data_IF_488447099359
#
_entry.id   IF_488447099359
#
_cell.length_a   1.000
_cell.length_b   1.000
_cell.length_c   1.000
_cell.angle_alpha   90.00
_cell.angle_beta   90.00
_cell.angle_gamma   90.00
#
_symmetry.space_group_name_H-M   'P 1'
#
loop_
_entity.id
_entity.type
_entity.pdbx_description
1 polymer ?
#
# COMPACT_ATOMS: atom_id res chain seq x y z
N UNK A 1 1.64 -26.12 -10.08
CA UNK A 1 1.61 -25.04 -9.46
C UNK A 1 1.22 -25.20 -8.10
N UNK A 2 2.46 -24.71 -6.85
CA UNK A 2 1.65 -24.52 -5.75
C UNK A 2 0.76 -23.70 -5.16
N UNK A 3 0.43 -23.78 -4.08
CA UNK A 3 -0.97 -23.21 -3.72
C UNK A 3 -0.44 -21.44 -3.86
N UNK A 4 0.93 -21.63 -2.74
CA UNK A 4 1.04 -20.20 -2.53
C UNK A 4 1.39 -19.61 -3.92
N UNK A 5 1.97 -19.90 -5.01
CA UNK A 5 1.46 -19.36 -6.23
C UNK A 5 0.71 -19.17 -6.86
N UNK A 6 -0.56 -19.79 -6.81
CA UNK A 6 -1.64 -19.93 -7.41
C UNK A 6 -2.65 -18.30 -6.97
N UNK A 7 -2.46 -18.42 -5.36
CA UNK A 7 -2.76 -17.11 -4.37
C UNK A 7 -2.30 -16.32 -4.54
N UNK A 8 -0.78 -16.00 -5.28
CA UNK A 8 -0.60 -14.86 -5.62
C UNK A 8 -0.49 -14.44 -7.36
N UNK A 9 -0.99 -15.28 -8.45
CA UNK A 9 -1.16 -15.36 -9.84
C UNK A 9 -2.76 -14.87 -9.61
N UNK A 10 -3.87 -15.32 -8.76
CA UNK A 10 -5.05 -15.10 -8.70
C UNK A 10 -5.21 -13.68 -7.69
N UNK A 11 -4.55 -13.31 -6.94
CA UNK A 11 -5.17 -11.77 -6.43
C UNK A 11 -4.93 -10.63 -7.09
N UNK A 12 -6.38 -9.93 -6.84
CA UNK A 12 -6.24 -8.94 -7.57
C UNK A 12 -7.33 -7.63 -6.42
N UNK A 13 -7.42 -6.29 -6.33
CA UNK A 13 -7.72 -5.61 -5.55
C UNK A 13 -9.11 -5.13 -5.56
N UNK A 14 -9.65 -6.17 -4.18
CA UNK A 14 -11.11 -5.84 -4.13
C UNK A 14 -11.41 -4.58 -3.50
N UNK A 15 -12.66 -3.98 -3.91
CA UNK A 15 -13.30 -2.84 -3.63
C UNK A 15 -14.52 -3.05 -3.02
N UNK A 16 -15.34 -3.90 -3.39
CA UNK A 16 -16.78 -4.38 -2.74
C UNK A 16 -17.06 -5.48 -1.96
N UNK A 17 -16.98 -5.69 -0.85
CA UNK A 17 -16.92 -6.77 0.28
C UNK A 17 -18.95 -7.27 -0.19
N UNK A 18 -18.64 -8.48 0.84
CA UNK A 18 -20.10 -8.90 1.01
C UNK A 18 -20.54 -9.16 2.61
N UNK A 19 -21.75 -8.69 2.95
CA UNK A 19 -22.20 -8.52 4.16
C UNK A 19 -21.05 -9.39 5.48
N UNK A 20 -20.28 -9.73 5.56
CA UNK A 20 -19.99 -10.81 6.06
C UNK A 20 -18.61 -10.57 7.03
N UNK A 21 -18.31 -10.37 8.09
CA UNK A 21 -17.29 -10.04 9.05
C UNK A 21 -16.14 -11.23 9.54
N UNK A 22 -15.07 -10.71 9.48
CA UNK A 22 -13.57 -11.23 9.37
C UNK A 22 -13.55 -11.77 10.59
N UNK A 23 -13.30 -13.24 11.48
CA UNK A 23 -13.79 -13.57 12.70
C UNK A 23 -12.26 -13.18 13.21
N UNK A 24 -12.57 -12.84 14.60
CA UNK A 24 -11.27 -12.43 15.67
C UNK A 24 -9.49 -13.56 14.90
N UNK A 25 -10.18 -14.85 14.80
CA UNK A 25 -9.26 -15.91 14.41
C UNK A 25 -8.60 -15.77 13.05
N UNK A 26 -9.02 -15.00 12.18
CA UNK A 26 -8.77 -14.76 10.72
C UNK A 26 -7.79 -13.73 10.83
N UNK A 27 -8.21 -12.63 11.50
CA UNK A 27 -7.58 -11.58 11.99
C UNK A 27 -6.25 -11.71 12.38
N UNK A 28 -6.09 -12.69 13.57
CA UNK A 28 -5.12 -12.52 14.26
C UNK A 28 -3.97 -13.71 13.56
N UNK A 29 -4.48 -14.12 12.39
CA UNK A 29 -3.96 -14.96 11.64
C UNK A 29 -3.13 -14.40 10.21
N UNK A 30 -3.91 -13.09 9.80
CA UNK A 30 -3.78 -12.52 8.87
C UNK A 30 -2.39 -11.43 9.54
N UNK A 31 -2.91 -10.94 10.81
CA UNK A 31 -1.62 -9.73 11.75
C UNK A 31 -0.56 -10.55 11.63
N UNK A 32 -0.61 -11.83 12.23
CA UNK A 32 0.67 -12.86 12.46
C UNK A 32 1.53 -13.21 11.16
N UNK A 33 0.83 -13.13 9.99
CA UNK A 33 1.91 -13.50 8.66
C UNK A 33 2.02 -12.42 8.72
N UNK A 34 1.78 -10.74 9.33
CA UNK A 34 2.57 -9.40 8.76
C UNK A 34 4.02 -9.47 9.68
N UNK A 35 3.71 -10.17 10.90
CA UNK A 35 5.05 -9.72 12.20
C UNK A 35 6.14 -10.67 11.40
N UNK A 36 5.80 -12.02 10.63
CA UNK A 36 6.79 -12.78 10.25
C UNK A 36 7.45 -12.56 8.93
N UNK A 37 7.08 -10.64 8.42
CA UNK A 37 7.54 -10.69 7.53
C UNK A 37 9.43 -10.32 8.03
N UNK A 38 10.47 -10.71 7.14
CA UNK A 38 11.87 -10.00 7.11
C UNK A 38 11.87 -8.49 7.04
N UNK A 39 12.59 -7.81 8.23
CA UNK A 39 12.87 -6.74 8.84
C UNK A 39 14.21 -6.08 8.32
N UNK A 40 14.55 -5.12 8.20
CA UNK A 40 15.73 -4.56 8.16
C UNK A 40 16.42 -4.49 9.76
N UNK A 41 17.51 -5.50 9.99
CA UNK A 41 18.36 -6.14 10.89
C UNK A 41 17.45 -6.38 11.82
N UNK A 42 16.17 -7.13 11.84
CA UNK A 42 15.06 -7.50 12.30
C UNK A 42 14.83 -6.69 13.58
N UNK A 43 14.82 -5.39 13.25
CA UNK A 43 14.08 -3.85 14.08
C UNK A 43 12.32 -3.44 13.92
N UNK A 44 12.00 -4.42 12.72
CA UNK A 44 10.44 -4.41 12.84
C UNK A 44 9.99 -2.72 12.80
N UNK A 45 11.03 -2.05 11.75
CA UNK A 45 10.44 -0.41 11.68
C UNK A 45 9.31 -0.43 10.74
N UNK A 46 8.12 -0.86 11.57
CA UNK A 46 6.81 -0.86 11.34
C UNK A 46 5.76 -0.44 12.65
N UNK A 47 4.47 -0.04 12.50
CA UNK A 47 3.71 0.14 13.51
C UNK A 47 2.44 -0.29 12.42
N UNK A 48 1.41 -1.26 12.83
CA UNK A 48 0.24 -1.72 12.16
C UNK A 48 -0.85 -0.61 13.52
N UNK A 49 -1.63 0.15 12.79
CA UNK A 49 -3.02 0.85 12.94
C UNK A 49 -4.36 -0.13 12.71
N UNK A 50 -4.90 -0.56 13.52
CA UNK A 50 -6.26 -0.80 13.44
C UNK A 50 -7.19 -0.34 13.59
N UNK A 51 -7.64 0.06 12.33
CA UNK A 51 -8.78 0.83 12.42
C UNK A 51 -10.07 0.49 12.84
N UNK A 52 -10.50 0.11 13.68
CA UNK A 52 -12.14 0.22 14.40
C UNK A 52 -13.43 0.54 14.72
N UNK A 53 -13.23 1.49 14.37
CA UNK A 53 -13.45 3.22 14.97
C UNK A 53 -14.45 3.28 13.62
N UNK A 54 -15.83 3.37 13.46
CA UNK A 54 -16.64 3.67 12.59
C UNK A 54 -16.49 5.56 11.55
N UNK A 55 -16.44 6.10 12.57
CA UNK A 55 -16.35 7.46 12.60
C UNK A 55 -15.08 7.73 11.76
N UNK A 56 -13.85 6.97 12.36
CA UNK A 56 -12.38 7.55 11.71
C UNK A 56 -12.61 7.03 10.32
N UNK A 57 -12.82 5.47 10.22
CA UNK A 57 -12.91 4.98 8.24
C UNK A 57 -14.12 5.79 7.82
N UNK A 58 -14.78 6.31 7.69
CA UNK A 58 -15.47 7.03 7.68
C UNK A 58 -14.70 8.23 7.01
N UNK A 59 -14.14 9.06 8.01
CA UNK A 59 -12.85 10.39 7.66
C UNK A 59 -12.11 9.68 6.86
N UNK A 60 -11.66 8.79 7.07
CA UNK A 60 -10.69 8.11 6.16
C UNK A 60 -10.95 8.07 4.78
N UNK A 61 -12.15 7.46 4.64
CA UNK A 61 -12.75 7.14 3.58
C UNK A 61 -13.16 8.59 2.51
N UNK A 62 -13.00 10.11 3.32
CA UNK A 62 -12.96 11.01 2.51
C UNK A 62 -11.69 11.81 2.19
N UNK A 63 -10.99 11.73 2.92
CA UNK A 63 -9.63 12.26 3.00
C UNK A 63 -8.57 11.45 2.44
N UNK A 64 -9.26 10.43 1.68
CA UNK A 64 -8.01 9.18 0.66
C UNK A 64 -9.37 9.27 -0.69
N UNK A 65 -9.61 10.20 -1.26
CA UNK A 65 -9.75 10.60 -2.67
C UNK A 65 -11.26 10.11 -2.69
N UNK A 66 -12.34 10.26 -1.64
CA UNK A 66 -13.85 10.15 -1.62
C UNK A 66 -13.74 8.46 -1.87
N UNK A 67 -13.07 7.38 -1.10
CA UNK A 67 -13.38 6.04 -1.43
C UNK A 67 -14.49 5.52 -0.66
N UNK A 68 -15.67 5.38 -0.70
CA UNK A 68 -16.35 4.94 0.20
C UNK A 68 -16.16 3.45 0.58
N UNK A 69 -15.37 2.75 -0.55
CA UNK A 69 -15.70 0.95 -0.19
C UNK A 69 -14.60 1.06 1.15
N UNK A 70 -13.34 2.08 2.20
CA UNK A 70 -12.39 2.37 3.11
C UNK A 70 -13.92 2.16 4.12
N UNK A 71 -15.02 3.00 4.38
CA UNK A 71 -15.43 3.04 5.39
C UNK A 71 -16.68 1.58 5.50
N UNK A 72 -16.88 1.06 4.42
CA UNK A 72 -17.50 -0.32 4.83
C UNK A 72 -17.17 -1.42 4.64
N UNK A 73 -15.43 -1.38 4.66
CA UNK A 73 -14.51 -2.50 4.61
C UNK A 73 -14.91 -3.22 6.28
N UNK A 74 -15.16 -3.91 6.29
CA UNK A 74 -14.88 -5.22 7.40
C UNK A 74 -13.59 -5.03 8.21
N UNK A 75 -12.25 -5.21 7.84
CA UNK A 75 -11.23 -4.59 8.27
C UNK A 75 -10.25 -3.31 7.77
N UNK A 76 -9.74 -2.83 8.14
CA UNK A 76 -8.83 -1.45 8.23
C UNK A 76 -7.64 -1.43 8.31
N UNK A 77 -6.53 -1.68 8.26
CA UNK A 77 -5.04 -1.97 8.86
C UNK A 77 -4.13 -0.73 7.98
N UNK A 78 -3.18 0.04 8.57
CA UNK A 78 -2.53 1.10 8.22
C UNK A 78 -1.41 0.99 8.55
N UNK A 79 -0.32 0.59 7.95
CA UNK A 79 1.00 -0.21 8.02
C UNK A 79 2.17 1.21 8.04
N UNK A 80 2.72 1.85 8.88
CA UNK A 80 3.21 2.89 9.42
C UNK A 80 4.78 2.41 9.34
N UNK A 81 5.52 3.10 8.51
CA UNK A 81 7.20 3.19 8.87
C UNK A 81 7.01 3.82 9.82
N UNK A 82 8.20 3.50 10.70
CA UNK A 82 8.30 3.51 12.01
C UNK A 82 9.69 3.92 13.08
N UNK A 83 9.96 5.15 12.72
CA UNK A 83 11.53 4.73 13.24
C UNK A 83 11.54 5.91 14.45
N UNK A 84 10.80 6.22 14.74
CA UNK A 84 10.33 6.95 16.22
C UNK A 84 10.88 5.83 17.42
N UNK A 85 9.77 4.35 17.18
CA UNK A 85 9.65 3.60 18.17
C UNK A 85 11.16 3.41 18.88
N UNK A 86 12.76 3.27 17.88
CA UNK A 86 13.49 3.10 18.41
C UNK A 86 14.30 4.18 18.48
N UNK A 87 13.89 5.46 18.07
CA UNK A 87 14.98 6.96 18.83
C UNK A 87 14.55 6.92 20.19
N UNK A 88 13.17 6.53 20.68
CA UNK A 88 12.86 6.72 21.82
C UNK A 88 13.11 5.81 22.83
N UNK A 89 13.39 4.07 22.80
CA UNK A 89 14.36 3.29 22.81
C UNK A 89 15.67 3.62 23.04
N UNK A 90 15.92 4.18 22.52
CA UNK A 90 17.47 4.78 22.85
C UNK A 90 17.83 5.78 23.71
N UNK A 91 16.97 6.93 23.60
CA UNK A 91 16.95 8.02 24.45
C UNK A 91 16.78 7.74 25.43
N UNK A 92 15.45 6.72 26.17
CA UNK A 92 15.12 6.11 27.43
C UNK A 92 16.28 5.50 28.00
N UNK A 93 17.15 4.92 27.03
CA UNK A 93 18.51 4.14 27.60
C UNK A 93 19.73 5.07 27.58
N UNK A 94 19.83 6.30 27.95
CA UNK A 94 20.90 7.67 27.73
C UNK A 94 21.10 7.64 26.75
N UNK A 95 21.04 6.94 25.78
CA UNK A 95 22.13 7.02 24.17
C UNK A 95 21.49 8.19 23.50
N UNK A 96 22.80 8.87 22.71
CA UNK A 96 22.97 10.15 21.89
C UNK A 96 22.38 9.60 20.40
N UNK A 97 21.75 9.28 20.02
CA UNK A 97 21.19 8.72 18.87
C UNK A 97 20.81 9.97 17.85
N UNK A 98 21.35 10.24 16.54
CA UNK A 98 21.13 10.87 15.52
C UNK A 98 19.94 10.84 15.21
N UNK A 99 18.90 12.04 14.84
CA UNK A 99 17.66 11.88 14.29
C UNK A 99 17.42 11.08 13.03
N UNK A 100 16.62 10.25 13.40
CA UNK A 100 16.32 9.65 11.71
C UNK A 100 16.18 10.82 10.40
N UNK A 101 16.66 10.20 9.31
CA UNK A 101 16.59 11.20 8.18
C UNK A 101 15.99 10.03 7.17
N UNK A 102 15.91 10.60 5.58
CA UNK A 102 15.50 9.51 4.77
C UNK A 102 15.80 8.90 4.27
N UNK A 103 17.12 8.40 4.73
CA UNK A 103 17.70 6.47 4.46
C UNK A 103 17.04 5.69 5.51
N UNK A 104 16.83 6.26 6.69
CA UNK A 104 16.31 5.60 7.50
C UNK A 104 14.79 5.41 7.78
N UNK A 105 14.17 6.18 6.92
CA UNK A 105 12.28 6.28 6.40
C UNK A 105 12.33 5.32 5.06
N UNK A 106 13.30 5.22 4.33
CA UNK A 106 12.89 4.67 2.96
C UNK A 106 13.22 2.82 3.40
N UNK A 107 14.17 2.44 4.40
CA UNK A 107 14.28 1.15 4.77
C UNK A 107 12.85 0.88 5.63
N UNK A 108 12.05 1.67 6.75
CA UNK A 108 11.07 1.57 7.24
C UNK A 108 9.98 1.52 6.28
N UNK A 109 10.16 2.34 5.19
CA UNK A 109 8.66 2.20 4.31
C UNK A 109 8.94 0.71 3.64
N UNK A 110 10.00 0.05 3.33
CA UNK A 110 10.19 -0.87 2.91
C UNK A 110 9.67 -2.12 4.00
N UNK A 111 10.22 -2.25 5.30
CA UNK A 111 9.94 -2.80 6.18
C UNK A 111 7.92 -3.25 6.36
N UNK A 112 7.10 -1.86 6.21
CA UNK A 112 6.42 -1.63 6.35
C UNK A 112 5.18 -2.24 5.33
N UNK A 113 5.85 -2.00 3.73
CA UNK A 113 5.68 -2.56 2.84
C UNK A 113 5.58 -3.97 3.09
N UNK A 114 6.69 -4.59 3.18
CA UNK A 114 6.98 -6.01 3.14
C UNK A 114 5.71 -6.89 4.02
N UNK A 115 5.44 -6.46 5.17
CA UNK A 115 5.07 -7.06 6.17
C UNK A 115 3.37 -6.74 5.81
N UNK A 116 2.51 -5.51 4.85
CA UNK A 116 1.86 -4.96 4.63
C UNK A 116 1.60 -6.75 3.15
N UNK A 117 2.17 -6.90 2.29
CA UNK A 117 2.07 -7.75 1.61
C UNK A 117 2.18 -8.86 2.36
N UNK A 118 2.82 -9.69 3.32
CA UNK A 118 2.39 -10.42 3.97
C UNK A 118 1.09 -11.01 4.65
N UNK A 119 0.43 -9.32 4.87
CA UNK A 119 -1.00 -9.93 5.40
C UNK A 119 -1.86 -9.69 4.38
N UNK A 120 -1.88 -9.63 3.00
CA UNK A 120 -2.33 -9.41 1.86
C UNK A 120 -2.15 -10.87 1.61
N UNK A 121 -1.26 -11.51 1.45
CA UNK A 121 -1.30 -12.86 0.94
C UNK A 121 -1.95 -13.76 1.79
N UNK A 122 -1.66 -13.96 3.41
CA UNK A 122 -2.37 -14.35 4.28
C UNK A 122 -3.72 -14.24 4.28
N UNK A 123 -4.49 -12.89 3.76
CA UNK A 123 -5.79 -12.84 3.61
C UNK A 123 -6.27 -13.89 2.23
N UNK A 124 -5.47 -13.27 1.42
CA UNK A 124 -6.07 -13.83 -0.08
C UNK A 124 -6.34 -15.36 0.09
N UNK A 125 -5.36 -16.48 1.03
CA UNK A 125 -5.08 -17.48 1.22
C UNK A 125 -6.59 -18.25 2.12
N UNK A 126 -7.27 -16.95 2.58
CA UNK A 126 -8.38 -17.21 3.33
C UNK A 126 -9.70 -17.06 2.54
N UNK A 127 -9.65 -16.37 1.02
CA UNK A 127 -10.75 -16.08 0.35
C UNK A 127 -11.37 -14.30 0.84
N UNK A 128 -9.57 -14.19 1.79
CA UNK A 128 -10.89 -12.47 2.05
C UNK A 128 -9.45 -12.01 0.89
N UNK A 129 -10.19 -10.75 -0.01
CA UNK A 129 -9.88 -9.74 -0.84
C UNK A 129 -9.39 -8.60 0.25
N UNK A 130 -8.16 -7.79 -0.73
CA UNK A 130 -7.56 -6.97 -0.31
C UNK A 130 -7.35 -5.95 -1.22
N UNK A 131 -7.71 -4.31 -0.36
CA UNK A 131 -7.10 -3.11 -1.54
C UNK A 131 -6.08 -2.73 -1.21
N UNK A 132 -4.77 -2.36 -1.62
CA UNK A 132 -3.73 -0.86 -1.02
C UNK A 132 -4.75 0.12 -1.39
N UNK A 133 -4.56 1.27 -0.82
CA UNK A 133 -4.65 2.34 -0.70
C UNK A 133 -3.95 3.07 -0.41
N UNK A 134 -3.28 4.15 -1.52
CA UNK A 134 -1.58 4.64 -1.03
C UNK A 134 -2.49 6.37 -1.12
N UNK A 135 -3.63 6.63 -1.55
CA UNK A 135 -4.41 8.03 -0.59
C UNK A 135 -3.71 8.50 0.70
N UNK A 136 -3.67 7.51 1.66
CA UNK A 136 -2.81 7.42 2.78
C UNK A 136 -2.08 8.26 3.14
N UNK A 137 -0.96 8.62 1.85
CA UNK A 137 0.24 9.57 1.90
C UNK A 137 -0.20 10.68 1.72
N UNK A 138 -1.44 11.01 1.23
CA UNK A 138 -1.69 12.59 1.15
C UNK A 138 -2.26 13.81 2.08
N UNK A 139 -2.68 14.72 2.37
CA UNK A 139 -2.80 15.42 3.44
C UNK A 139 -2.09 14.70 4.55
N UNK A 140 -1.07 15.19 4.72
CA UNK A 140 0.40 15.06 5.74
C UNK A 140 -0.58 15.52 7.01
N UNK A 141 -0.86 16.62 7.54
CA UNK A 141 -0.99 17.47 7.95
C UNK A 141 -2.52 16.84 8.81
N UNK A 142 -3.42 16.76 8.30
CA UNK A 142 -4.80 15.77 8.58
C UNK A 142 -4.19 14.42 9.17
N UNK A 143 -3.70 14.03 8.13
CA UNK A 143 -3.71 12.07 8.87
C UNK A 143 -2.57 12.49 9.68
N UNK A 144 -1.53 12.84 10.21
CA UNK A 144 -0.96 12.86 11.62
C UNK A 144 -1.74 13.02 12.44
N UNK A 145 -2.42 14.35 12.05
CA UNK A 145 -3.11 14.80 13.52
C UNK A 145 -4.47 13.81 13.95
N UNK A 146 -5.31 13.49 12.74
CA UNK A 146 -6.25 12.25 12.76
C UNK A 146 -5.50 11.08 13.37
N UNK A 147 -4.61 10.47 12.82
CA UNK A 147 -4.11 9.47 13.58
C UNK A 147 -3.08 9.37 14.74
N UNK A 148 -2.99 10.38 15.57
CA UNK A 148 -1.82 10.75 16.18
C UNK A 148 -0.61 10.75 15.99
N UNK A 149 -0.15 10.81 14.83
CA UNK A 149 1.18 10.46 14.30
C UNK A 149 2.37 11.12 14.72
N UNK A 150 3.56 10.23 15.74
CA UNK A 150 4.96 11.28 16.24
C UNK A 150 5.86 11.72 14.65
N UNK A 151 6.32 12.24 14.86
CA UNK A 151 7.58 13.44 13.98
C UNK A 151 7.93 11.93 12.80
N UNK A 152 8.38 10.80 13.05
CA UNK A 152 9.50 9.89 12.54
C UNK A 152 8.42 9.02 12.58
N UNK A 153 6.69 8.85 12.30
CA UNK A 153 6.05 7.60 11.60
C UNK A 153 5.28 8.23 10.52
N UNK A 154 5.57 7.35 9.42
CA UNK A 154 4.80 7.92 8.11
C UNK A 154 3.82 6.57 8.08
N UNK A 155 2.67 7.10 7.48
CA UNK A 155 2.06 5.73 6.86
C UNK A 155 2.10 4.89 5.25
N UNK A 156 2.62 4.01 5.63
CA UNK A 156 3.32 3.49 4.69
C UNK A 156 2.14 3.19 3.50
N UNK A 157 1.03 2.31 4.03
CA UNK A 157 0.12 1.82 2.96
C UNK A 157 -1.23 1.81 3.74
N UNK A 158 -2.23 1.95 3.47
CA UNK A 158 -3.20 1.61 3.66
C UNK A 158 -3.98 0.67 3.28
N UNK A 159 -4.36 -0.71 4.06
CA UNK A 159 -5.18 -2.00 3.49
C UNK A 159 -6.91 -2.09 3.50
N UNK A 160 -7.37 -2.23 3.27
CA UNK A 160 -8.93 -2.62 3.34
C UNK A 160 -8.55 -3.97 3.38
N UNK A 161 -9.71 -5.00 3.84
CA UNK A 161 -9.99 -6.28 3.56
C UNK A 161 -11.41 -6.57 4.00
N UNK A 162 -11.60 -7.61 3.19
CA UNK A 162 -13.13 -8.04 3.25
C UNK A 162 -13.47 -9.49 2.07
N UNK A 163 -14.36 -10.08 2.09
CA UNK A 163 -14.76 -11.19 1.29
C UNK A 163 -15.15 -10.54 0.18
N UNK A 164 -14.71 -11.08 -0.92
CA UNK A 164 -15.26 -10.63 -1.87
C UNK A 164 -16.55 -10.53 -2.54
N UNK A 165 -17.26 -9.25 -2.91
CA UNK A 165 -18.80 -10.01 -3.36
C UNK A 165 -18.54 -10.36 -5.15
N UNK A 166 -19.99 -10.85 -5.16
CA UNK A 166 -19.72 -11.90 -6.26
C UNK A 166 -19.55 -10.86 -7.70
N UNK A 167 -19.55 -9.79 -7.80
CA UNK A 167 -19.36 -8.89 -8.80
C UNK A 167 -17.49 -8.61 -8.85
N UNK A 168 -16.98 -8.96 -7.76
CA UNK A 168 -15.16 -8.23 -7.61
C UNK A 168 -14.86 -9.69 -7.97
N UNK A 169 -15.56 -11.30 -7.79
CA UNK A 169 -15.32 -12.31 -7.84
C UNK A 169 -15.02 -12.47 -9.84
N UNK A 170 -16.66 -12.02 -10.27
CA UNK A 170 -16.49 -12.64 -11.97
C UNK A 170 -15.37 -11.26 -12.07
N UNK A 171 -15.09 -10.33 -11.54
CA UNK A 171 -14.10 -9.23 -12.59
C UNK A 171 -12.72 -9.89 -12.80
N UNK A 172 -11.90 -9.15 -13.99
CA UNK A 172 -10.78 -9.70 -14.54
C UNK A 172 -9.46 -9.10 -13.72
N UNK A 173 -8.67 -9.88 -13.45
CA UNK A 173 -7.04 -9.26 -12.84
C UNK A 173 -6.44 -8.56 -14.12
N UNK A 174 -6.36 -6.92 -13.91
CA UNK A 174 -5.45 -6.53 -14.82
C UNK A 174 -4.71 -6.77 -15.10
N UNK A 175 -4.08 -7.14 -16.72
CA UNK A 175 -3.01 -7.63 -17.40
C UNK A 175 -1.99 -7.13 -16.99
N UNK A 176 -0.65 -7.78 -16.26
CA UNK A 176 1.19 -7.08 -16.79
C UNK A 176 1.74 -6.77 -17.71
N UNK A 177 2.61 -6.18 -18.15
CA UNK A 177 3.26 -6.41 -18.98
C UNK A 177 4.09 -7.68 -18.92
N UNK A 178 4.98 -7.36 -20.02
CA UNK A 178 6.03 -8.59 -20.13
C UNK A 178 7.34 -8.70 -18.92
N UNK A 179 7.43 -9.77 -19.02
CA UNK A 179 8.69 -9.39 -17.60
C UNK A 179 10.15 -9.39 -18.43
N UNK A 180 10.51 -9.32 -19.68
CA UNK A 180 11.59 -8.67 -20.41
C UNK A 180 11.91 -7.22 -20.25
N UNK A 181 10.14 -6.66 -19.96
CA UNK A 181 10.28 -4.93 -19.53
C UNK A 181 10.94 -4.65 -17.76
N UNK A 182 10.99 -5.47 -17.08
CA UNK A 182 10.98 -5.74 -15.97
C UNK A 182 11.79 -5.39 -14.88
N UNK A 183 12.49 -6.67 -15.73
CA UNK A 183 13.85 -7.44 -15.01
C UNK A 183 14.90 -7.05 -15.76
N UNK A 184 15.92 -6.42 -15.86
CA UNK A 184 17.09 -6.15 -16.62
C UNK A 184 18.27 -7.14 -15.84
N UNK A 185 19.29 -7.18 -16.52
CA UNK A 185 20.43 -8.53 -16.23
C UNK A 185 21.46 -7.84 -15.64
N UNK A 186 21.99 -7.27 -13.94
CA UNK A 186 23.23 -6.33 -14.09
C UNK A 186 23.28 -5.54 -14.04
N UNK A 187 22.14 -4.34 -15.04
CA UNK A 187 22.23 -3.16 -14.82
C UNK A 187 21.09 -1.97 -15.26
N UNK A 188 21.59 -1.38 -14.86
CA UNK A 188 19.77 -0.67 -15.04
C UNK A 188 19.92 -0.17 -16.55
N UNK A 189 19.04 -0.70 -17.46
CA UNK A 189 18.97 -0.13 -19.19
C UNK A 189 17.75 0.81 -19.16
N UNK A 190 17.95 2.38 -19.49
CA UNK A 190 17.04 3.41 -20.43
C UNK A 190 15.81 2.40 -21.82
N UNK A 191 15.01 2.35 -22.02
CA UNK A 191 14.36 1.56 -22.89
C UNK A 191 14.13 2.47 -23.95
N UNK A 192 14.45 2.20 -24.92
CA UNK A 192 13.96 3.15 -26.09
C UNK A 192 12.64 3.65 -26.40
N UNK A 193 11.93 4.42 -27.27
CA UNK A 193 10.30 5.20 -27.45
C UNK A 193 9.93 3.37 -28.08
N UNK A 194 10.01 2.56 -28.91
CA UNK A 194 9.69 1.51 -29.12
C UNK A 194 9.39 0.84 -28.17
N UNK A 195 10.35 0.59 -27.28
CA UNK A 195 10.36 -0.65 -26.07
C UNK A 195 9.00 -0.24 -25.52
N UNK A 196 9.04 1.06 -24.66
CA UNK A 196 7.85 1.33 -24.00
C UNK A 196 6.79 1.23 -24.43
N UNK A 197 7.06 1.81 -26.17
CA UNK A 197 5.35 1.85 -26.48
C UNK A 197 5.25 -0.04 -26.30
N UNK A 198 5.78 -1.07 -26.85
CA UNK A 198 5.72 -2.39 -26.67
C UNK A 198 5.47 -2.78 -24.90
N UNK A 199 5.72 -2.18 -24.40
CA UNK A 199 5.52 -2.49 -22.89
C UNK A 199 4.32 -2.19 -22.04
N UNK A 200 3.75 -0.79 -23.01
CA UNK A 200 2.68 0.13 -22.22
C UNK A 200 1.55 -0.31 -23.08
N UNK A 201 1.53 -0.15 -24.92
CA UNK A 201 0.45 -0.17 -25.38
C UNK A 201 -0.35 -1.05 -25.30
N UNK A 202 -0.56 -2.20 -24.29
CA UNK A 202 -2.08 -2.86 -24.23
C UNK A 202 -2.54 -2.40 -23.18
N UNK A 203 -2.30 -1.32 -22.41
CA UNK A 203 -3.36 -0.15 -21.89
C UNK A 203 -3.81 0.73 -22.82
N UNK A 204 -3.48 0.70 -23.62
CA UNK A 204 -4.41 2.26 -24.30
C UNK A 204 -5.92 1.41 -25.07
N UNK A 205 -6.05 0.29 -25.12
CA UNK A 205 -6.67 -0.67 -25.66
C UNK A 205 -7.42 -0.23 -26.91
N UNK A 206 -8.51 0.33 -27.23
CA UNK A 206 -8.91 0.69 -28.52
C UNK A 206 -8.46 1.96 -28.78
N UNK A 207 -7.98 2.77 -28.21
CA UNK A 207 -7.72 4.23 -28.15
C UNK A 207 -6.16 4.61 -28.76
N UNK A 208 -5.47 5.31 -29.89
CA UNK A 208 -4.29 5.63 -29.88
C UNK A 208 -3.40 5.93 -29.08
N UNK A 209 -2.03 5.02 -28.91
CA UNK A 209 -0.95 4.88 -28.16
C UNK A 209 -0.89 6.68 -27.32
N UNK A 210 -0.49 7.23 -28.24
CA UNK A 210 0.03 8.60 -28.07
C UNK A 210 -1.49 9.36 -27.72
N UNK A 211 -2.75 9.17 -27.52
CA UNK A 211 -3.68 9.86 -26.87
C UNK A 211 -3.90 9.48 -25.59
N UNK A 212 -3.20 8.14 -25.88
CA UNK A 212 -4.09 7.21 -24.10
C UNK A 212 -2.88 8.10 -23.41
N UNK A 213 -2.00 7.71 -23.41
CA UNK A 213 -0.34 8.01 -23.04
C UNK A 213 -0.47 9.38 -22.57
N UNK A 214 -1.14 10.67 -23.82
CA UNK A 214 -1.39 12.04 -23.04
C UNK A 214 -1.89 12.05 -22.01
N UNK A 215 -3.29 11.42 -21.65
CA UNK A 215 -4.41 11.59 -20.80
C UNK A 215 -3.85 10.66 -19.66
N UNK A 216 -3.26 9.60 -19.40
CA UNK A 216 -2.38 8.65 -18.39
C UNK A 216 -1.56 9.88 -17.99
N UNK A 217 -0.42 10.62 -18.43
CA UNK A 217 0.06 11.77 -18.24
C UNK A 217 -0.37 12.76 -17.63
N UNK A 218 -1.14 13.50 -17.80
CA UNK A 218 -2.34 14.61 -17.34
C UNK A 218 -3.05 13.82 -15.90
N UNK A 219 -3.60 12.30 -15.76
CA UNK A 219 -4.03 11.83 -14.89
C UNK A 219 -3.04 11.70 -13.62
N UNK A 220 -1.83 11.30 -14.07
CA UNK A 220 -1.50 10.37 -12.94
C UNK A 220 0.10 11.41 -12.22
N UNK A 221 0.73 11.95 -13.13
CA UNK A 221 2.06 13.19 -12.65
C UNK A 221 1.11 14.54 -12.70
N UNK A 222 0.36 15.34 -13.37
CA UNK A 222 0.10 16.61 -13.85
C UNK A 222 -1.54 16.83 -13.12
N UNK A 223 -2.15 16.13 -12.31
CA UNK A 223 -3.35 16.15 -11.88
C UNK A 223 -2.91 16.82 -10.23
N UNK A 224 -4.02 17.08 -9.07
CA UNK A 224 -3.73 18.11 -8.22
C UNK A 224 -3.66 16.80 -6.68
N UNK A 225 -3.99 15.81 -7.53
CA UNK A 225 -4.01 14.54 -6.62
C UNK A 225 -1.96 14.16 -6.36
N UNK A 226 -1.78 14.47 -7.90
CA UNK A 226 -0.27 13.61 -7.48
C UNK A 226 0.45 14.83 -6.98
N UNK A 227 0.42 16.01 -7.14
CA UNK A 227 0.84 17.10 -6.62
C UNK A 227 1.03 17.23 -4.89
N UNK A 228 -0.23 16.76 -4.23
CA UNK A 228 -1.02 16.95 -3.03
C UNK A 228 0.13 15.33 -2.69
N UNK A 229 0.23 14.36 -3.24
CA UNK A 229 0.94 13.52 -3.03
C UNK A 229 2.57 13.48 -2.87
N UNK A 230 3.13 13.93 -3.86
CA UNK A 230 4.51 14.79 -3.40
C UNK A 230 4.73 15.17 -2.84
N UNK A 231 3.69 16.58 -2.54
CA UNK A 231 4.01 17.48 -1.43
C UNK A 231 3.68 16.92 -0.01
N UNK A 232 2.92 16.11 0.09
CA UNK A 232 2.22 15.70 1.60
C UNK A 232 3.87 15.09 1.83
N UNK A 233 4.11 13.64 1.08
CA UNK A 233 5.28 13.41 0.61
C UNK A 233 6.43 13.86 2.07
N UNK A 234 7.04 15.04 0.88
CA UNK A 234 7.64 15.78 1.71
C UNK A 234 7.63 15.94 2.61
N UNK A 235 6.46 16.53 3.14
CA UNK A 235 6.35 16.99 4.85
C UNK A 235 6.81 15.83 5.60
N UNK A 236 6.37 14.55 4.97
CA UNK A 236 6.68 13.53 6.51
C UNK A 236 8.37 13.07 6.57
N UNK A 237 9.24 13.82 5.61
CA UNK A 237 10.50 13.69 5.78
C UNK A 237 11.61 14.69 6.14
#
# INVERSE_FOLDING_TARGET
MNEVLQQLYARKSVRAFEESEITPQEKQAILRAAFEAPTAGNQQLYTILDITDSALKQTLSETCDHQPFIAKAPMVLIFCADCQKWLDAYEACGCAPRRPGPGDLLLAMADACIAAQNAVTAAQSLGIGSCYIGDILENCEQHRALLGLPEYVVPAAMLVFGRPAPSQLAREKPRRCEGKFLVHENGYRRMQASELRAMLGYKAAARPYEEWLRSFCDFKYNSGFSREMSRSAAEYL
#
